data_IF_586601386180
#
_entry.id   IF_586601386180
#
_cell.length_a   1.000
_cell.length_b   1.000
_cell.length_c   1.000
_cell.angle_alpha   90.00
_cell.angle_beta   90.00
_cell.angle_gamma   90.00
#
_symmetry.space_group_name_H-M   'P 1'
#
loop_
_entity.id
_entity.type
_entity.pdbx_description
1 polymer ?
#
# COMPACT_ATOMS: atom_id res chain seq x y z
N UNK A 1 -15.95 -14.96 5.03
CA UNK A 1 -16.73 -13.84 5.63
C UNK A 1 -18.19 -13.69 4.56
N UNK A 2 -18.99 -13.06 5.60
CA UNK A 2 -20.79 -13.04 5.40
C UNK A 2 -21.35 -12.25 4.84
N UNK A 3 -20.28 -11.01 5.37
CA UNK A 3 -20.79 -9.08 5.19
C UNK A 3 -19.19 -8.95 4.69
N UNK A 4 -19.43 -7.78 3.67
CA UNK A 4 -18.58 -6.78 3.77
C UNK A 4 -19.28 -5.45 3.92
N UNK A 5 -18.82 -4.75 4.76
CA UNK A 5 -18.44 -3.50 4.90
C UNK A 5 -17.57 -2.24 4.46
N UNK A 6 -18.38 -1.60 3.26
CA UNK A 6 -16.79 -0.66 2.75
C UNK A 6 -17.72 0.93 3.54
N UNK A 7 -16.43 1.71 3.79
CA UNK A 7 -16.40 2.94 4.65
C UNK A 7 -15.73 3.52 3.81
N UNK A 8 -15.94 4.81 3.11
CA UNK A 8 -15.31 5.63 2.72
C UNK A 8 -14.84 5.52 1.77
N UNK A 9 -14.62 4.49 1.29
CA UNK A 9 -13.94 3.80 -0.05
C UNK A 9 -14.80 3.64 -0.85
N UNK A 10 -14.38 2.91 -2.22
CA UNK A 10 -14.84 2.09 -3.53
C UNK A 10 -14.89 0.58 -2.68
N UNK A 11 -15.86 -0.19 -3.18
CA UNK A 11 -16.41 -1.48 -2.95
C UNK A 11 -15.35 -2.05 -4.28
N UNK A 12 -13.81 -2.64 -4.24
CA UNK A 12 -13.05 -2.97 -5.15
C UNK A 12 -13.19 -2.59 -6.81
N UNK A 13 -12.26 -2.06 -6.51
CA UNK A 13 -11.85 -1.57 -8.16
C UNK A 13 -11.31 -2.20 -8.98
N UNK A 14 -11.67 -2.82 -9.55
CA UNK A 14 -10.63 -3.85 -10.56
C UNK A 14 -10.50 -2.88 -11.91
N UNK A 15 -9.42 -2.62 -11.93
CA UNK A 15 -8.51 -1.86 -13.49
C UNK A 15 -8.62 -2.70 -14.23
N UNK A 16 -8.47 -3.97 -14.35
CA UNK A 16 -8.17 -5.24 -15.28
C UNK A 16 -8.92 -6.37 -15.05
N UNK A 17 -9.46 -6.81 -16.26
CA UNK A 17 -10.30 -7.66 -16.15
C UNK A 17 -9.83 -9.06 -15.80
N UNK A 18 -10.69 -9.91 -14.82
CA UNK A 18 -10.24 -11.01 -14.24
C UNK A 18 -11.60 -11.99 -14.36
N UNK A 19 -11.00 -13.16 -14.25
CA UNK A 19 -12.35 -14.48 -14.42
C UNK A 19 -12.34 -14.61 -13.10
N UNK A 20 -11.93 -14.39 -12.11
CA UNK A 20 -12.47 -14.66 -10.57
C UNK A 20 -12.65 -13.29 -10.34
N UNK A 21 -14.04 -13.60 -9.87
CA UNK A 21 -14.93 -12.84 -9.13
C UNK A 21 -14.20 -12.58 -7.93
N UNK A 22 -13.91 -11.45 -7.08
CA UNK A 22 -13.38 -11.20 -6.48
C UNK A 22 -14.23 -11.19 -4.95
N UNK A 23 -15.17 -11.00 -5.33
CA UNK A 23 -16.75 -11.30 -3.97
C UNK A 23 -16.96 -12.98 -4.02
N UNK A 24 -17.39 -13.42 -3.16
CA UNK A 24 -18.26 -14.73 -3.17
C UNK A 24 -19.76 -13.73 -3.53
N UNK A 25 -20.55 -14.60 -4.38
CA UNK A 25 -22.02 -14.56 -5.07
C UNK A 25 -22.96 -13.94 -3.90
N UNK A 26 -23.25 -14.84 -2.75
CA UNK A 26 -24.06 -14.56 -1.92
C UNK A 26 -23.38 -13.25 -0.96
N UNK A 27 -22.37 -12.68 -0.75
CA UNK A 27 -21.92 -11.84 0.48
C UNK A 27 -22.60 -10.21 0.33
N UNK A 28 -23.54 -10.54 1.59
CA UNK A 28 -24.07 -8.75 1.77
C UNK A 28 -23.14 -7.50 1.92
N UNK A 29 -23.16 -6.54 1.06
CA UNK A 29 -22.20 -5.59 1.56
C UNK A 29 -23.52 -4.39 1.55
N UNK A 30 -22.66 -4.25 2.79
CA UNK A 30 -23.06 -2.27 3.27
C UNK A 30 -22.17 -1.41 2.76
N UNK A 31 -22.67 -0.36 1.98
CA UNK A 31 -21.43 0.53 1.69
C UNK A 31 -22.15 1.74 2.12
N UNK A 32 -21.03 2.35 2.97
CA UNK A 32 -21.46 3.63 3.41
C UNK A 32 -20.20 4.58 2.87
N UNK A 33 -20.73 5.84 2.73
CA UNK A 33 -19.84 7.10 2.03
C UNK A 33 -20.56 8.64 1.89
N UNK A 34 -19.64 9.77 1.71
CA UNK A 34 -20.37 10.61 0.92
C UNK A 34 -20.45 10.88 -0.26
N UNK A 35 -20.35 10.18 -1.29
CA UNK A 35 -20.19 9.82 -2.94
C UNK A 35 -21.13 9.17 -3.35
N UNK A 36 -22.58 9.68 -3.70
CA UNK A 36 -23.60 8.75 -3.98
C UNK A 36 -23.57 8.08 -5.15
N UNK A 37 -22.51 8.51 -6.52
CA UNK A 37 -22.22 7.66 -7.46
C UNK A 37 -21.45 6.65 -7.36
N UNK A 38 -20.86 6.27 -6.16
CA UNK A 38 -20.08 5.36 -6.01
C UNK A 38 -20.56 3.94 -5.17
N UNK A 39 -21.64 4.56 -4.55
CA UNK A 39 -22.67 3.68 -3.55
C UNK A 39 -23.41 2.44 -4.39
N UNK A 40 -23.09 1.12 -4.78
CA UNK A 40 -23.60 0.10 -5.35
C UNK A 40 -23.31 0.56 -7.00
N UNK A 41 -22.27 1.06 -7.68
CA UNK A 41 -21.50 1.17 -8.45
C UNK A 41 -21.00 -0.27 -9.34
N UNK A 42 -20.55 -0.75 -8.90
CA UNK A 42 -19.35 -2.08 -9.45
C UNK A 42 -20.17 -3.07 -8.50
N UNK A 43 -20.72 -3.48 -7.50
CA UNK A 43 -21.27 -4.39 -6.57
C UNK A 43 -22.80 -3.93 -6.35
N UNK A 44 -23.96 -4.67 -6.44
CA UNK A 44 -25.06 -4.94 -5.72
C UNK A 44 -24.76 -4.25 -4.22
N UNK A 45 -25.58 -3.54 -4.08
CA UNK A 45 -25.40 -3.27 -2.12
C UNK A 45 -26.63 -3.21 -1.64
N UNK A 46 -26.66 -3.82 -0.96
CA UNK A 46 -28.18 -4.32 -0.15
C UNK A 46 -28.68 -3.25 0.95
N UNK A 47 -27.59 -2.57 1.50
CA UNK A 47 -27.50 -1.08 2.50
C UNK A 47 -26.63 -0.49 1.76
N UNK A 48 -27.25 0.99 1.11
CA UNK A 48 -26.16 2.48 1.05
C UNK A 48 -26.78 3.26 1.63
N UNK A 49 -25.29 3.64 2.55
CA UNK A 49 -26.06 4.80 3.62
C UNK A 49 -25.07 5.97 3.13
N UNK A 50 -25.89 6.90 2.14
CA UNK A 50 -25.15 8.42 2.20
C UNK A 50 -25.12 9.09 3.39
N UNK A 51 -23.72 9.55 3.71
CA UNK A 51 -23.62 10.36 4.81
C UNK A 51 -21.89 10.16 5.38
N UNK A 52 -21.92 11.30 6.22
CA UNK A 52 -20.79 11.51 7.39
C UNK A 52 -19.96 9.92 8.18
N UNK A 53 -19.39 9.96 7.32
CA UNK A 53 -18.82 8.29 7.96
C UNK A 53 -18.39 8.67 9.57
N UNK A 54 -17.55 9.30 9.90
CA UNK A 54 -17.97 9.88 11.19
C UNK A 54 -18.81 9.50 11.48
N UNK A 55 -19.75 10.15 11.62
CA UNK A 55 -21.55 10.31 12.38
C UNK A 55 -22.20 9.72 12.55
N UNK A 56 -22.30 8.38 11.19
CA UNK A 56 -22.46 6.98 10.90
C UNK A 56 -21.95 6.28 11.56
N UNK A 57 -20.35 6.07 11.73
CA UNK A 57 -20.21 5.50 12.46
C UNK A 57 -20.37 5.40 13.90
N UNK A 58 -20.26 6.66 14.50
CA UNK A 58 -20.66 7.50 15.95
C UNK A 58 -22.11 6.74 16.32
N UNK A 59 -23.28 6.74 15.15
CA UNK A 59 -24.76 6.52 15.17
C UNK A 59 -24.77 5.17 15.75
N UNK A 60 -24.30 4.20 14.38
CA UNK A 60 -23.94 2.77 13.88
C UNK A 60 -23.40 2.09 15.29
N UNK A 61 -22.25 2.25 15.71
CA UNK A 61 -21.71 2.26 16.88
C UNK A 61 -23.01 2.13 18.36
N UNK A 62 -23.56 3.61 18.45
CA UNK A 62 -24.36 3.44 19.61
C UNK A 62 -25.73 2.39 19.24
N UNK A 63 -25.96 2.58 18.86
CA UNK A 63 -27.21 1.40 18.10
C UNK A 63 -26.83 -0.30 18.52
N UNK A 64 -25.69 -0.66 18.18
CA UNK A 64 -24.77 -1.92 18.46
C UNK A 64 -25.05 -1.94 19.56
N UNK A 65 -24.04 -0.86 20.44
CA UNK A 65 -24.25 -1.31 21.96
C UNK A 65 -25.03 -1.01 22.74
N UNK A 66 -25.81 -0.42 22.38
CA UNK A 66 -27.58 -0.49 23.25
C UNK A 66 -28.62 -1.79 22.67
N UNK A 67 -28.20 -2.25 21.40
CA UNK A 67 -29.20 -3.92 21.29
C UNK A 67 -27.65 -5.03 21.49
N UNK A 68 -26.76 -5.03 22.23
CA UNK A 68 -26.01 -6.27 22.35
C UNK A 68 -26.84 -7.11 22.90
N UNK A 69 -26.83 -8.43 22.63
CA UNK A 69 -27.14 -9.80 23.40
C UNK A 69 -26.14 -10.22 24.10
N UNK A 70 -26.27 -11.32 25.04
CA UNK A 70 -25.06 -12.31 25.20
C UNK A 70 -24.99 -12.74 24.64
N UNK A 71 -25.89 -13.81 23.37
CA UNK A 71 -25.51 -14.44 22.03
C UNK A 71 -24.85 -13.56 21.73
N UNK A 72 -24.88 -12.49 21.08
CA UNK A 72 -24.03 -11.87 20.45
C UNK A 72 -22.69 -11.33 20.78
N UNK A 73 -22.40 -11.23 22.11
CA UNK A 73 -21.17 -11.65 22.71
C UNK A 73 -20.18 -12.92 22.56
N UNK A 74 -21.34 -13.90 23.16
CA UNK A 74 -20.59 -15.07 22.85
C UNK A 74 -19.81 -15.32 21.59
N UNK A 75 -20.64 -14.75 20.23
CA UNK A 75 -20.50 -15.27 18.81
C UNK A 75 -18.97 -14.44 18.73
N UNK A 76 -19.36 -13.14 18.85
CA UNK A 76 -18.17 -12.14 18.61
C UNK A 76 -16.68 -12.42 19.22
N UNK A 77 -16.67 -13.09 20.33
CA UNK A 77 -15.19 -13.79 20.85
C UNK A 77 -15.11 -14.97 20.55
N UNK A 78 -15.91 -15.70 19.97
CA UNK A 78 -15.88 -17.23 19.27
C UNK A 78 -14.61 -16.64 18.06
N UNK A 79 -15.72 -15.42 17.57
CA UNK A 79 -14.88 -15.26 15.83
C UNK A 79 -13.69 -14.63 16.16
N UNK A 80 -13.28 -13.79 17.28
CA UNK A 80 -12.17 -12.91 17.43
C UNK A 80 -11.23 -14.53 17.77
N UNK A 81 -11.38 -14.83 18.01
CA UNK A 81 -10.46 -16.40 18.64
C UNK A 81 -10.23 -17.04 17.63
N UNK A 82 -11.18 -17.18 16.33
CA UNK A 82 -10.87 -18.04 14.89
C UNK A 82 -9.87 -16.89 14.30
N UNK A 83 -10.20 -15.44 14.33
CA UNK A 83 -9.21 -14.79 13.53
C UNK A 83 -7.65 -14.13 14.28
N UNK A 84 -7.66 -14.61 15.56
CA UNK A 84 -6.72 -13.97 16.26
C UNK A 84 -5.33 -14.71 15.58
N UNK A 85 -5.45 -15.91 14.96
CA UNK A 85 -3.74 -16.16 14.06
C UNK A 85 -3.75 -16.09 13.20
N UNK A 86 -4.78 -14.79 12.71
CA UNK A 86 -4.77 -14.99 10.66
C UNK A 86 -4.50 -13.12 11.02
N UNK A 87 -4.12 -12.42 12.11
CA UNK A 87 -3.95 -11.06 12.73
C UNK A 87 -2.54 -10.73 11.82
N UNK A 88 -2.51 -9.46 11.32
CA UNK A 88 -1.16 -8.76 11.13
C UNK A 88 -0.14 -9.62 11.83
N UNK A 89 -0.36 -9.17 13.17
CA UNK A 89 1.01 -9.78 13.79
C UNK A 89 1.56 -10.75 13.63
N UNK A 90 0.80 -12.20 13.26
CA UNK A 90 1.05 -13.34 13.21
C UNK A 90 1.60 -13.26 11.80
N UNK A 91 0.70 -12.79 10.64
CA UNK A 91 1.34 -13.00 9.64
C UNK A 91 2.82 -12.10 9.34
N UNK A 92 3.11 -10.89 10.05
CA UNK A 92 4.16 -10.35 10.37
C UNK A 92 5.28 -11.45 10.98
N UNK A 93 5.37 -11.82 12.02
CA UNK A 93 5.88 -12.59 12.82
C UNK A 93 6.32 -13.62 11.81
N UNK A 94 5.68 -14.80 11.05
CA UNK A 94 6.18 -15.62 10.04
C UNK A 94 6.55 -15.28 8.86
N UNK A 95 6.49 -14.12 8.70
CA UNK A 95 7.22 -13.37 7.15
C UNK A 95 8.80 -13.09 7.64
N UNK A 96 8.74 -12.61 9.06
CA UNK A 96 10.20 -12.17 9.39
C UNK A 96 10.93 -13.46 9.42
N UNK A 97 10.25 -14.63 10.41
CA UNK A 97 10.71 -15.29 10.58
C UNK A 97 11.49 -16.36 8.97
N UNK A 98 10.52 -16.21 7.96
CA UNK A 98 10.66 -16.59 6.37
C UNK A 98 12.22 -15.72 5.73
N UNK A 99 11.86 -14.52 6.27
CA UNK A 99 12.43 -13.42 5.60
C UNK A 99 14.36 -13.26 6.17
N UNK A 100 14.31 -13.79 7.41
CA UNK A 100 15.62 -14.13 7.86
C UNK A 100 16.76 -14.80 6.88
N UNK A 101 15.86 -15.99 6.78
CA UNK A 101 16.44 -17.13 5.30
C UNK A 101 17.21 -16.33 4.19
N UNK A 102 16.75 -15.32 3.69
CA UNK A 102 17.20 -14.12 2.79
C UNK A 102 18.31 -13.55 3.00
N UNK A 103 18.54 -13.59 3.93
CA UNK A 103 19.64 -11.96 4.50
C UNK A 103 21.21 -12.24 3.32
N UNK A 104 21.39 -13.69 3.07
CA UNK A 104 22.87 -13.37 2.28
C UNK A 104 22.44 -14.09 0.86
N UNK A 105 21.41 -13.83 0.41
CA UNK A 105 21.02 -13.99 -0.66
C UNK A 105 21.32 -12.79 -1.65
N UNK A 106 21.80 -13.28 -2.74
CA UNK A 106 22.27 -12.56 -4.05
C UNK A 106 21.52 -12.69 -4.53
N UNK A 107 20.94 -11.39 -5.87
CA UNK A 107 20.72 -10.44 -5.65
C UNK A 107 19.76 -9.99 -4.50
N UNK A 108 19.64 -8.84 -3.45
CA UNK A 108 19.24 -8.56 -2.34
C UNK A 108 17.75 -8.76 -2.77
N UNK A 109 16.81 -9.66 -2.12
CA UNK A 109 15.36 -9.95 -2.05
C UNK A 109 14.80 -8.81 -2.36
N UNK A 110 13.59 -8.66 -2.43
CA UNK A 110 12.61 -7.88 -2.08
C UNK A 110 11.60 -7.49 -0.34
N UNK A 111 11.69 -8.72 0.17
CA UNK A 111 11.26 -9.14 1.66
C UNK A 111 12.62 -8.68 2.23
N UNK A 112 13.88 -9.12 2.15
CA UNK A 112 15.04 -8.83 3.04
C UNK A 112 15.01 -7.32 3.04
N UNK A 113 15.03 -6.86 1.49
CA UNK A 113 15.47 -4.71 1.71
C UNK A 113 14.06 -4.61 2.32
N UNK A 114 12.90 -4.77 2.21
CA UNK A 114 11.72 -4.06 2.95
C UNK A 114 11.67 -4.22 4.62
N UNK A 115 11.66 -5.14 5.06
CA UNK A 115 12.49 -5.61 6.49
C UNK A 115 13.62 -4.49 6.69
N UNK A 116 14.78 -4.62 6.59
CA UNK A 116 15.57 -3.89 6.78
C UNK A 116 15.37 -2.40 6.82
N UNK A 117 14.45 -1.93 5.93
CA UNK A 117 14.07 -0.65 5.63
C UNK A 117 13.51 -0.42 7.15
N UNK A 118 12.72 -1.15 7.31
CA UNK A 118 11.39 -0.87 8.64
C UNK A 118 12.22 -0.84 9.42
N UNK A 119 13.05 -1.80 9.85
CA UNK A 119 13.68 -1.52 11.19
C UNK A 119 14.53 -0.65 11.57
N UNK A 120 14.97 -0.15 10.28
CA UNK A 120 16.00 1.20 10.33
C UNK A 120 15.23 2.41 10.29
N UNK A 121 13.72 2.49 10.24
CA UNK A 121 12.62 3.54 10.32
C UNK A 121 12.20 4.01 11.69
N UNK A 122 12.38 5.05 12.26
CA UNK A 122 12.01 5.26 13.30
C UNK A 122 10.47 5.52 13.12
N UNK A 123 9.79 5.70 14.47
CA UNK A 123 8.46 6.35 14.60
C UNK A 123 8.02 7.77 14.28
N UNK A 124 9.18 8.61 13.84
CA UNK A 124 8.82 9.94 13.99
C UNK A 124 9.03 10.41 11.77
N UNK A 125 9.62 9.32 11.33
CA UNK A 125 10.10 8.90 10.10
C UNK A 125 8.46 9.39 9.34
N UNK A 126 8.34 9.41 8.60
CA UNK A 126 7.12 9.52 7.03
C UNK A 126 7.65 8.48 6.30
N UNK A 127 7.08 7.68 5.55
CA UNK A 127 7.16 6.56 4.25
C UNK A 127 6.55 6.90 3.17
N UNK A 128 7.11 7.31 2.15
CA UNK A 128 6.57 7.99 0.25
C UNK A 128 7.04 6.53 -0.09
N UNK A 129 6.17 5.95 -0.67
CA UNK A 129 5.82 4.50 -1.56
C UNK A 129 5.86 4.76 -3.33
N UNK A 130 6.45 4.18 -3.38
CA UNK A 130 6.47 3.83 -4.72
C UNK A 130 7.31 3.13 -5.85
N UNK A 131 7.53 2.23 -5.07
CA UNK A 131 8.36 0.72 -5.65
C UNK A 131 7.98 -0.14 -6.09
N UNK A 132 6.06 -0.35 -6.14
CA UNK A 132 5.89 -1.35 -6.74
C UNK A 132 5.59 -2.50 -6.08
N UNK A 133 6.23 -3.47 -7.61
CA UNK A 133 6.80 -5.04 -6.99
C UNK A 133 7.97 -5.00 -6.13
N UNK A 134 8.65 -4.11 -6.19
CA UNK A 134 9.60 -4.24 -4.68
C UNK A 134 9.41 -4.06 -3.30
N UNK A 135 8.19 -3.55 -3.57
CA UNK A 135 7.85 -2.74 -2.18
C UNK A 135 6.23 -3.76 -1.27
N UNK A 136 5.72 -4.85 -2.47
CA UNK A 136 5.21 -5.48 -2.14
C UNK A 136 4.80 -6.35 -0.53
N UNK A 137 5.87 -5.92 0.28
CA UNK A 137 6.20 -7.01 1.39
C UNK A 137 6.22 -5.40 2.22
N UNK A 138 6.35 -3.90 1.87
CA UNK A 138 6.52 -3.30 2.79
C UNK A 138 5.73 -3.14 4.12
N UNK A 139 4.10 -3.12 3.49
CA UNK A 139 2.79 -2.92 4.57
C UNK A 139 2.77 -4.37 5.48
N UNK A 140 3.53 -5.23 5.39
CA UNK A 140 3.68 -6.58 6.04
C UNK A 140 4.72 -6.25 6.81
N UNK A 141 5.39 -5.36 6.76
CA UNK A 141 6.70 -5.12 7.96
C UNK A 141 6.04 -3.83 8.90
N UNK A 142 5.84 -2.84 8.15
CA UNK A 142 4.93 -1.68 8.58
C UNK A 142 4.36 -0.99 8.98
N UNK A 143 4.45 -0.65 10.70
CA UNK A 143 3.22 -0.36 11.56
C UNK A 143 2.67 1.18 11.44
N UNK A 144 1.40 0.94 10.99
CA UNK A 144 0.52 2.25 10.90
C UNK A 144 0.41 2.80 12.50
N UNK A 145 0.82 4.27 13.05
CA UNK A 145 0.00 4.76 14.06
C UNK A 145 -0.63 5.59 13.85
N UNK A 146 -0.52 6.83 12.53
CA UNK A 146 -0.92 7.83 12.61
C UNK A 146 -1.38 7.72 10.89
N UNK A 147 -2.54 8.54 10.90
CA UNK A 147 -2.95 8.31 9.37
C UNK A 147 -1.86 9.50 8.58
N UNK A 148 -0.94 9.83 9.28
CA UNK A 148 0.59 10.63 8.37
C UNK A 148 1.93 10.03 8.19
N UNK A 149 1.58 8.85 8.52
CA UNK A 149 2.66 7.70 8.75
C UNK A 149 3.20 7.28 7.55
N UNK A 150 2.32 7.52 6.73
CA UNK A 150 2.49 6.76 4.73
C UNK A 150 1.57 7.85 3.85
N UNK A 151 2.42 7.27 2.71
CA UNK A 151 1.64 8.08 1.96
C UNK A 151 2.19 7.05 0.72
N UNK A 152 1.31 6.33 -0.41
CA UNK A 152 1.48 5.35 -1.63
C UNK A 152 0.54 6.39 -2.49
N UNK A 153 1.34 5.60 -3.77
CA UNK A 153 0.20 5.88 -5.42
C UNK A 153 -1.10 5.79 -5.03
N UNK A 154 -1.97 7.29 -5.36
CA UNK A 154 -3.46 6.78 -5.16
C UNK A 154 -3.77 7.10 -6.61
N UNK A 155 -3.02 7.34 -7.60
CA UNK A 155 -4.34 7.62 -8.99
C UNK A 155 -3.00 6.92 -9.92
N UNK A 156 -2.31 6.18 -9.99
CA UNK A 156 -1.41 5.52 -11.12
C UNK A 156 -0.41 6.36 -11.77
N UNK A 157 -0.20 7.95 -11.70
CA UNK A 157 0.56 8.68 -12.03
C UNK A 157 2.18 8.27 -11.46
N UNK A 158 3.20 7.62 -12.42
CA UNK A 158 4.67 7.07 -12.62
C UNK A 158 5.18 8.21 -12.15
N UNK A 159 6.30 8.19 -10.81
CA UNK A 159 7.25 9.11 -11.25
C UNK A 159 6.79 10.31 -9.73
N UNK A 160 5.42 9.82 -8.65
CA UNK A 160 5.04 11.20 -8.12
C UNK A 160 6.08 11.08 -7.15
N UNK A 161 6.33 10.01 -6.68
CA UNK A 161 6.83 9.94 -5.29
C UNK A 161 8.56 10.79 -4.79
N UNK A 162 9.11 10.73 -6.07
CA UNK A 162 10.46 11.61 -6.29
C UNK A 162 10.12 13.12 -6.36
N UNK A 163 8.83 13.79 -6.86
CA UNK A 163 8.59 15.38 -6.28
C UNK A 163 7.39 14.94 -4.69
N UNK A 164 6.69 14.26 -4.88
CA UNK A 164 5.46 14.24 -3.83
C UNK A 164 6.17 13.79 -2.42
N UNK A 165 7.04 13.53 -2.22
CA UNK A 165 7.89 13.32 -0.93
C UNK A 165 8.42 14.71 -0.61
N UNK A 166 8.89 15.90 -1.16
CA UNK A 166 9.01 17.15 -1.28
C UNK A 166 7.78 17.85 -0.40
N UNK A 167 6.78 17.82 -1.47
CA UNK A 167 5.39 18.13 -0.84
C UNK A 167 5.18 17.46 0.57
N UNK A 168 5.27 16.45 1.14
CA UNK A 168 5.26 15.66 2.25
C UNK A 168 6.40 16.42 3.27
N UNK A 169 7.44 16.22 3.12
CA UNK A 169 8.57 17.14 3.70
C UNK A 169 8.36 18.82 4.07
N UNK A 170 7.85 19.59 3.37
CA UNK A 170 7.07 20.71 3.09
C UNK A 170 6.14 20.84 4.30
N UNK A 171 5.48 20.09 4.53
CA UNK A 171 3.99 19.72 4.86
C UNK A 171 4.33 19.26 6.57
N UNK A 172 5.33 18.44 6.67
CA UNK A 172 5.73 18.04 7.66
C UNK A 172 6.98 17.95 8.41
N UNK A 173 7.19 19.65 9.02
CA UNK A 173 8.46 20.30 9.01
C UNK A 173 8.85 19.37 10.61
N UNK A 174 10.31 19.36 10.19
CA UNK A 174 11.39 18.55 11.00
C UNK A 174 11.03 16.84 11.26
N UNK A 175 10.20 16.31 9.92
CA UNK A 175 10.16 14.61 10.20
C UNK A 175 11.11 14.15 9.03
N UNK A 176 12.08 13.22 8.91
CA UNK A 176 12.55 12.76 8.15
C UNK A 176 11.59 11.95 6.89
N UNK A 177 12.01 11.96 5.66
CA UNK A 177 10.88 11.43 5.00
C UNK A 177 11.96 10.42 4.52
N UNK A 178 10.95 9.04 4.83
CA UNK A 178 11.97 7.67 3.89
C UNK A 178 11.28 7.62 2.33
N UNK A 179 11.38 8.11 0.97
CA UNK A 179 11.28 7.62 -0.06
C UNK A 179 11.10 6.86 -0.98
N UNK A 180 10.97 5.55 -1.02
CA UNK A 180 10.94 4.00 -0.89
C UNK A 180 10.25 4.28 -2.82
N UNK A 181 11.29 4.22 -3.41
CA UNK A 181 10.89 4.06 -5.17
C UNK A 181 11.60 3.28 -5.52
N UNK A 182 11.04 2.65 -6.98
CA UNK A 182 11.45 1.98 -8.21
C UNK A 182 12.46 3.01 -9.16
N UNK A 183 13.52 2.08 -9.58
CA UNK A 183 14.57 2.73 -10.75
C UNK A 183 13.43 3.45 -12.05
N UNK A 184 12.75 2.71 -12.65
CA UNK A 184 11.87 3.30 -13.71
C UNK A 184 10.93 4.26 -13.13
N UNK A 185 10.83 4.36 -12.15
CA UNK A 185 9.85 5.47 -11.46
C UNK A 185 10.69 6.51 -10.99
N UNK A 186 11.58 6.53 -10.75
CA UNK A 186 12.36 7.71 -10.11
C UNK A 186 12.47 8.50 -11.66
N UNK A 187 12.85 8.00 -13.00
CA UNK A 187 13.61 8.47 -13.90
C UNK A 187 12.35 9.27 -14.71
N UNK A 188 11.44 9.43 -14.34
CA UNK A 188 10.26 10.61 -14.67
C UNK A 188 10.31 11.39 -13.70
N UNK A 189 10.93 12.15 -12.65
CA UNK A 189 10.81 13.14 -12.07
C UNK A 189 12.22 13.53 -11.40
N UNK A 190 13.50 12.50 -11.48
CA UNK A 190 14.41 12.53 -11.07
C UNK A 190 15.17 13.80 -10.61
N UNK A 191 15.04 15.10 -11.84
CA UNK A 191 15.18 16.67 -11.28
C UNK A 191 14.64 16.95 -10.12
N UNK A 192 13.57 16.24 -9.36
CA UNK A 192 13.23 16.82 -8.40
C UNK A 192 14.11 16.82 -6.81
N UNK A 193 15.32 15.66 -7.19
CA UNK A 193 16.27 15.38 -5.83
C UNK A 193 16.89 17.10 -5.88
N UNK A 194 17.30 17.55 -7.08
CA UNK A 194 17.74 19.35 -7.03
C UNK A 194 16.83 20.23 -5.91
N UNK A 195 15.64 19.96 -6.20
CA UNK A 195 14.45 20.89 -5.44
C UNK A 195 14.83 20.39 -3.91
N UNK A 196 15.04 19.07 -3.00
CA UNK A 196 15.11 18.82 -2.34
C UNK A 196 16.74 19.00 -1.55
N UNK A 197 17.59 19.05 -2.34
CA UNK A 197 19.03 19.55 -2.00
C UNK A 197 18.93 21.03 -1.82
N UNK A 198 18.22 21.68 -2.78
CA UNK A 198 18.23 23.17 -2.49
C UNK A 198 17.57 24.16 -1.18
N UNK A 199 16.50 23.40 -1.17
CA UNK A 199 15.52 23.17 0.54
C UNK A 199 16.01 22.74 1.62
N UNK A 200 17.48 21.87 1.17
CA UNK A 200 18.05 21.33 2.94
C UNK A 200 16.66 20.54 3.34
N UNK A 201 16.12 19.73 2.65
CA UNK A 201 14.85 18.69 3.18
C UNK A 201 15.51 17.76 3.86
N UNK A 202 15.02 17.29 4.89
CA UNK A 202 15.57 15.82 5.30
C UNK A 202 15.09 14.38 5.01
N UNK A 203 15.05 14.22 3.33
CA UNK A 203 14.43 13.13 2.90
C UNK A 203 15.36 12.13 2.57
N UNK A 204 15.13 10.97 2.53
CA UNK A 204 16.26 9.49 2.19
C UNK A 204 15.29 9.13 0.91
N UNK A 205 16.62 9.22 0.24
CA UNK A 205 16.09 8.34 -1.38
C UNK A 205 16.35 7.10 -1.23
N UNK A 206 15.61 5.76 -1.32
CA UNK A 206 15.86 4.41 -1.66
C UNK A 206 15.73 4.30 -2.60
N UNK A 207 16.37 4.22 -3.55
CA UNK A 207 16.12 3.26 -5.14
C UNK A 207 15.97 1.84 -5.10
N UNK A 208 14.63 1.46 -5.20
CA UNK A 208 14.69 -0.34 -5.07
C UNK A 208 15.53 0.14 -7.01
N UNK A 209 16.71 -0.32 -7.11
CA UNK A 209 16.83 -0.92 -8.60
C UNK A 209 16.80 -2.50 -9.11
N UNK A 210 16.16 -2.69 -9.66
CA UNK A 210 16.30 -4.22 -10.43
C UNK A 210 16.55 -4.09 -11.83
N UNK A 211 16.56 -2.67 -12.32
CA UNK A 211 17.27 -2.62 -13.80
C UNK A 211 15.81 -3.07 -14.81
N UNK A 212 14.73 -2.37 -14.36
CA UNK A 212 14.06 -2.76 -15.45
C UNK A 212 12.21 -2.41 -14.86
N UNK A 213 11.51 -2.20 -15.91
CA UNK A 213 10.23 -1.95 -15.25
C UNK A 213 8.94 -3.53 -15.54
N UNK A 214 9.82 -4.00 -14.16
CA UNK A 214 9.52 -4.88 -13.78
C UNK A 214 7.75 -5.59 -13.75
N UNK A 215 7.17 -4.36 -13.11
CA UNK A 215 5.77 -4.55 -13.32
C UNK A 215 4.98 -4.39 -14.28
N UNK A 216 5.37 -4.08 -15.20
CA UNK A 216 4.76 -4.47 -16.77
C UNK A 216 5.38 -5.45 -17.39
N UNK A 217 6.52 -6.19 -17.02
CA UNK A 217 7.01 -7.26 -18.05
C UNK A 217 6.26 -8.40 -17.04
N UNK A 218 5.88 -8.22 -15.60
CA UNK A 218 4.98 -9.26 -14.96
C UNK A 218 3.61 -9.41 -15.59
N UNK A 219 3.37 -7.95 -16.37
CA UNK A 219 1.06 -8.11 -16.52
C UNK A 219 1.59 -8.49 -18.05
N UNK A 220 2.42 -7.98 -18.56
CA UNK A 220 2.57 -8.44 -20.17
C UNK A 220 2.92 -10.25 -20.19
N UNK A 221 3.50 -10.85 -19.18
CA UNK A 221 3.17 -12.38 -18.89
C UNK A 221 1.82 -12.67 -18.70
N UNK A 222 1.71 -11.84 -17.57
CA UNK A 222 0.18 -12.69 -17.08
C UNK A 222 -0.99 -12.82 -17.64
N UNK A 223 -1.13 -11.33 -18.91
CA UNK A 223 -2.17 -11.18 -19.20
C UNK A 223 -2.29 -11.84 -20.94
N UNK A 224 -1.27 -11.75 -21.49
CA UNK A 224 -0.90 -11.92 -22.79
C UNK A 224 0.26 -13.18 -22.85
N UNK A 225 0.21 -14.01 -22.22
CA UNK A 225 1.55 -15.16 -22.10
C UNK A 225 2.76 -14.72 -23.18
N UNK A 226 3.19 -12.92 -23.10
CA UNK A 226 4.29 -12.38 -23.94
C UNK A 226 5.58 -12.39 -22.81
N UNK A 227 6.48 -12.60 -23.42
CA UNK A 227 8.15 -12.89 -22.70
C UNK A 227 8.99 -11.53 -23.75
N UNK A 228 8.14 -11.21 -24.15
CA UNK A 228 9.18 -10.56 -25.65
C UNK A 228 9.56 -8.93 -24.69
N UNK A 229 10.23 -8.23 -24.16
CA UNK A 229 10.01 -7.47 -22.65
C UNK A 229 11.13 -6.31 -24.02
N UNK A 230 10.60 -5.56 -25.33
CA UNK A 230 10.96 -4.51 -25.93
C UNK A 230 11.40 -3.33 -25.12
N UNK A 231 12.19 -2.59 -24.60
CA UNK A 231 12.38 -0.94 -23.86
C UNK A 231 12.58 -1.18 -22.66
N UNK A 232 11.90 -2.52 -22.21
CA UNK A 232 11.68 -2.51 -20.32
C UNK A 232 12.61 -2.64 -19.49
N UNK A 233 13.99 -2.29 -20.38
CA UNK A 233 15.34 -2.61 -19.10
C UNK A 233 16.10 -1.77 -19.24
N UNK A 234 17.06 -1.57 -18.13
CA UNK A 234 17.85 -0.46 -18.30
C UNK A 234 19.97 -0.77 -17.46
N UNK A 235 19.63 -1.50 -18.28
CA UNK A 235 21.34 -2.01 -18.32
C UNK A 235 22.11 -1.86 -19.29
N UNK A 236 21.73 -1.08 -20.28
CA UNK A 236 22.67 -0.36 -21.47
C UNK A 236 22.58 0.79 -21.50
N UNK A 237 22.77 1.99 -21.12
CA UNK A 237 23.49 1.67 -20.00
C UNK A 237 22.75 1.77 -18.79
N UNK A 238 23.61 1.06 -17.61
CA UNK A 238 23.10 1.40 -16.14
C UNK A 238 22.60 2.52 -15.74
N UNK A 239 22.06 2.60 -15.04
CA UNK A 239 21.36 4.13 -14.86
C UNK A 239 22.48 4.12 -12.65
N UNK A 240 23.71 4.93 -12.65
CA UNK A 240 23.69 5.09 -11.23
C UNK A 240 23.45 6.24 -10.74
N UNK A 241 22.33 5.95 -9.99
CA UNK A 241 21.27 6.75 -9.23
C UNK A 241 22.25 7.99 -7.87
N UNK A 242 23.36 7.13 -7.62
CA UNK A 242 24.26 7.80 -6.76
C UNK A 242 25.02 8.34 -7.50
N UNK A 243 25.34 8.65 -8.92
CA UNK A 243 26.37 9.81 -9.41
C UNK A 243 25.41 10.53 -9.85
N UNK A 244 23.61 10.51 -10.24
CA UNK A 244 22.87 11.37 -10.06
C UNK A 244 22.42 12.64 -8.96
N UNK A 245 22.94 12.12 -7.57
CA UNK A 245 22.68 12.51 -6.50
C UNK A 245 23.89 13.56 -5.94
N UNK A 246 24.87 13.18 -6.10
CA UNK A 246 26.15 13.80 -6.08
C UNK A 246 26.08 15.14 -7.30
#
# INVERSE_FOLDING_TARGET
YDLLICIGSDVLRMSVWSSTDPLPKDMSIIHIGIRDWEIGKNYHTEQGILGNVKTTLFNLNNLITNNLSKKYIKNANSRIKEIENKNWSKKKAILTTKTLKEKDTMPITPNWLMMTLVENISNNNIVVEEALVSSRSLLNFLPFKNSKDFYGLASGGIGWAVSGCIGVSLANNNKTIVAIIGDGSSMYAIQSIWTAAHYNLPIVYVIANNQSYRIIKERLEDFHNNTNFIGMDFNKPKIDFVKIAN
#
